data_IF_780356642091
#
_entry.id   IF_780356642091
#
_cell.length_a   1.000
_cell.length_b   1.000
_cell.length_c   1.000
_cell.angle_alpha   90.00
_cell.angle_beta   90.00
_cell.angle_gamma   90.00
#
_symmetry.space_group_name_H-M   'P 1'
#
loop_
_entity.id
_entity.type
_entity.pdbx_description
1 polymer ?
#
# COMPACT_ATOMS: atom_id res chain seq x y z
N UNK A 1 7.87 8.14 -11.02
CA UNK A 1 8.46 6.67 -10.73
C UNK A 1 8.96 6.59 -9.49
N UNK A 2 8.45 6.45 -8.18
CA UNK A 2 8.44 6.34 -7.16
C UNK A 2 8.61 4.80 -6.14
N UNK A 3 8.27 3.74 -6.59
CA UNK A 3 8.19 2.46 -6.20
C UNK A 3 9.49 1.36 -6.59
N UNK A 4 9.70 1.04 -5.45
CA UNK A 4 11.12 -0.36 -6.06
C UNK A 4 10.17 -1.23 -5.78
N UNK A 5 10.20 -2.51 -6.54
CA UNK A 5 9.70 -3.87 -5.95
C UNK A 5 10.91 -4.52 -6.24
N UNK A 6 11.42 -5.57 -5.19
CA UNK A 6 12.15 -6.27 -4.85
C UNK A 6 11.25 -7.82 -4.79
N UNK A 7 11.51 -8.50 -6.11
CA UNK A 7 10.94 -10.18 -6.48
C UNK A 7 11.83 -11.60 -6.76
N UNK A 8 12.35 -12.00 -5.63
CA UNK A 8 13.41 -13.16 -5.67
C UNK A 8 13.08 -14.43 -5.35
N UNK A 9 12.51 -15.44 -6.08
CA UNK A 9 11.93 -16.60 -5.94
C UNK A 9 13.00 -17.56 -5.38
N UNK A 10 14.15 -17.62 -4.35
CA UNK A 10 14.80 -18.49 -3.68
C UNK A 10 13.11 -18.52 -2.50
N UNK A 11 13.30 -20.38 -2.45
CA UNK A 11 12.79 -20.54 -1.08
C UNK A 11 13.43 -19.89 0.08
N UNK A 12 12.11 -19.65 0.64
CA UNK A 12 12.25 -19.02 2.02
C UNK A 12 12.59 -17.39 1.84
N UNK A 13 12.71 -17.12 0.76
CA UNK A 13 13.00 -15.18 0.74
C UNK A 13 11.18 -14.51 0.98
N UNK A 14 11.24 -13.06 1.39
CA UNK A 14 10.04 -12.37 1.33
C UNK A 14 10.30 -10.95 0.78
N UNK A 15 9.04 -11.52 -0.18
CA UNK A 15 9.36 -10.14 -1.04
C UNK A 15 8.98 -8.96 -0.66
N UNK A 16 9.38 -7.91 -0.89
CA UNK A 16 8.83 -6.43 -0.98
C UNK A 16 8.45 -5.51 -1.67
N UNK A 17 7.64 -4.76 -1.18
CA UNK A 17 7.79 -3.58 -2.06
C UNK A 17 8.47 -2.47 -1.08
N UNK A 18 9.29 -1.65 -1.81
CA UNK A 18 9.93 -0.52 -1.46
C UNK A 18 9.48 1.01 -1.89
N UNK A 19 8.79 1.42 -1.06
CA UNK A 19 8.22 2.98 -1.03
C UNK A 19 9.86 3.46 -1.12
N UNK A 20 10.14 4.91 -1.98
CA UNK A 20 11.10 5.40 -1.69
C UNK A 20 11.05 6.72 -0.60
N UNK A 21 12.60 7.63 -0.01
CA UNK A 21 12.32 8.21 0.51
C UNK A 21 11.30 9.34 0.52
N UNK A 22 10.82 10.05 1.22
CA UNK A 22 9.61 11.10 1.25
C UNK A 22 8.20 10.44 1.36
N UNK A 23 8.33 9.18 0.79
CA UNK A 23 6.74 8.52 0.99
C UNK A 23 6.57 8.02 2.23
N UNK A 24 5.84 8.94 3.28
CA UNK A 24 5.37 7.92 4.72
C UNK A 24 4.46 7.29 4.17
N UNK A 25 3.99 6.34 5.26
CA UNK A 25 2.54 5.11 5.44
C UNK A 25 1.14 6.05 5.08
N UNK A 26 1.22 6.94 5.92
CA UNK A 26 -0.16 7.66 5.26
C UNK A 26 -0.73 8.40 3.89
N UNK A 27 0.66 8.39 2.59
CA UNK A 27 0.71 8.57 1.74
C UNK A 27 0.59 7.50 0.65
N UNK A 28 0.41 5.99 1.09
CA UNK A 28 0.35 5.11 0.04
C UNK A 28 -1.32 4.83 0.70
N UNK A 29 -2.06 4.41 -1.03
CA UNK A 29 -3.25 4.07 -0.75
C UNK A 29 -3.50 2.74 -1.37
N UNK A 30 -4.00 1.78 -0.81
CA UNK A 30 -4.27 0.47 -1.06
C UNK A 30 -5.53 0.40 -1.67
N UNK A 31 -6.20 0.05 -2.80
CA UNK A 31 -7.20 -0.97 -3.39
C UNK A 31 -7.55 -1.81 -3.92
N UNK A 32 -8.51 -2.67 -4.19
CA UNK A 32 -8.91 -3.97 -4.77
C UNK A 32 -9.06 -3.07 -6.09
N UNK A 33 -8.76 -3.56 -7.55
CA UNK A 33 -9.38 -3.88 -8.36
C UNK A 33 -8.91 -5.32 -9.17
N UNK A 34 -10.80 -5.68 -9.15
CA UNK A 34 -10.74 -6.81 -9.73
C UNK A 34 -10.34 -7.49 -9.02
N UNK A 35 -9.15 -8.55 -9.39
CA UNK A 35 -8.36 -9.98 -8.51
C UNK A 35 -7.20 -9.16 -8.52
N UNK A 36 -7.16 -8.02 -8.83
CA UNK A 36 -5.53 -7.50 -8.36
C UNK A 36 -5.80 -6.65 -6.57
N UNK A 37 -4.48 -6.19 -6.44
CA UNK A 37 -4.32 -5.41 -5.41
C UNK A 37 -3.26 -4.05 -6.06
N UNK A 38 -3.76 -2.94 -6.17
CA UNK A 38 -3.18 -1.86 -6.11
C UNK A 38 -2.70 -0.58 -5.30
N UNK A 39 -1.51 -0.55 -4.93
CA UNK A 39 -1.35 0.65 -4.40
C UNK A 39 -0.10 1.62 -4.62
N UNK A 40 -1.36 3.06 -4.88
CA UNK A 40 -0.69 4.07 -4.91
C UNK A 40 0.20 4.84 -4.33
N UNK A 41 0.45 5.68 -4.35
CA UNK A 41 1.61 6.97 -4.09
C UNK A 41 0.28 8.40 -3.91
N UNK A 42 -0.08 9.07 -3.31
CA UNK A 42 -1.26 9.88 -2.78
C UNK A 42 -1.03 11.47 -3.47
N UNK A 43 -1.72 11.82 -4.60
CA UNK A 43 -0.97 13.09 -4.98
C UNK A 43 0.05 13.05 -6.13
N UNK A 44 -0.07 11.86 -7.05
CA UNK A 44 0.89 11.56 -7.74
C UNK A 44 0.24 10.49 -8.99
N UNK A 45 0.85 9.77 -10.09
CA UNK A 45 0.53 8.78 -10.87
C UNK A 45 1.12 7.60 -10.39
N UNK A 46 1.64 7.51 -9.67
CA UNK A 46 2.89 6.27 -9.32
C UNK A 46 2.15 5.05 -8.55
N UNK A 47 2.05 4.15 -8.88
CA UNK A 47 1.69 2.86 -8.69
C UNK A 47 2.23 1.83 -8.81
N UNK A 48 1.89 0.71 -7.68
CA UNK A 48 2.11 -0.80 -8.32
C UNK A 48 0.84 -1.69 -8.16
N UNK A 49 1.12 -2.48 -9.16
CA UNK A 49 -0.06 -3.32 -9.09
C UNK A 49 0.35 -4.49 -9.07
N UNK A 50 -0.06 -5.59 -8.45
CA UNK A 50 -0.05 -6.76 -8.00
C UNK A 50 -1.02 -7.77 -8.82
N UNK A 51 -0.73 -8.22 -9.59
CA UNK A 51 -1.78 -8.82 -10.31
C UNK A 51 -2.01 -9.97 -9.29
N UNK A 52 -3.47 -10.23 -9.97
CA UNK A 52 -4.02 -11.69 -8.72
C UNK A 52 -3.55 -12.21 -7.69
N UNK A 53 -3.59 -11.08 -6.73
CA UNK A 53 -3.60 -10.82 -5.37
C UNK A 53 -4.59 -12.03 -4.79
N UNK A 54 -5.94 -11.35 -5.21
CA UNK A 54 -7.20 -12.06 -4.57
C UNK A 54 -7.83 -13.24 -4.95
N UNK A 55 -6.69 -13.81 -5.93
CA UNK A 55 -6.76 -15.52 -6.32
C UNK A 55 -6.29 -16.45 -5.19
N UNK A 56 -5.42 -16.08 -4.33
CA UNK A 56 -4.48 -16.58 -3.02
C UNK A 56 -3.06 -16.13 -3.38
N UNK A 57 -2.82 -16.63 -1.83
CA UNK A 57 -1.64 -15.99 -1.06
C UNK A 57 -0.71 -16.32 -1.65
N UNK A 58 -0.57 -17.52 -3.08
CA UNK A 58 0.98 -17.36 -3.65
C UNK A 58 1.38 -15.98 -4.54
N UNK A 59 0.04 -15.20 -4.80
CA UNK A 59 0.39 -13.92 -5.77
C UNK A 59 0.91 -13.15 -4.70
N UNK A 60 0.76 -12.89 -3.14
CA UNK A 60 0.89 -11.88 -2.39
C UNK A 60 2.19 -11.63 -2.56
N UNK A 61 2.68 -10.55 -2.42
CA UNK A 61 4.06 -9.69 -1.81
C UNK A 61 3.48 -9.62 -0.31
N UNK A 62 4.91 -10.03 -0.03
CA UNK A 62 4.56 -10.45 1.97
C UNK A 62 4.59 -8.96 3.00
N UNK A 63 5.25 -8.20 2.09
CA UNK A 63 5.56 -6.78 2.95
C UNK A 63 5.83 -5.77 1.88
N UNK A 64 5.14 -4.86 2.25
CA UNK A 64 5.12 -3.36 1.79
C UNK A 64 6.03 -2.46 3.13
N UNK A 65 7.46 -1.24 2.48
CA UNK A 65 7.70 -0.95 3.61
C UNK A 65 8.33 0.75 2.79
N UNK A 66 7.76 1.60 3.98
CA UNK A 66 8.34 3.21 3.72
C UNK A 66 10.35 3.13 3.90
N UNK A 67 10.79 3.95 3.65
CA UNK A 67 12.23 4.10 3.68
C UNK A 67 12.62 4.53 5.42
N UNK A 68 11.48 5.12 6.42
CA UNK A 68 11.85 4.90 7.55
C UNK A 68 11.52 3.62 8.22
N UNK A 69 11.14 2.73 8.15
CA UNK A 69 11.36 1.60 8.14
C UNK A 69 10.47 0.74 8.65
N UNK A 70 8.99 1.62 8.80
CA UNK A 70 7.60 0.66 8.71
C UNK A 70 7.23 -0.55 7.81
N UNK A 71 6.84 -1.37 8.26
CA UNK A 71 6.60 -2.70 7.69
C UNK A 71 5.10 -2.66 7.37
N UNK A 72 3.87 -3.02 6.54
CA UNK A 72 2.94 -3.45 6.30
C UNK A 72 2.90 -4.93 5.99
N UNK A 73 2.49 -5.55 6.68
CA UNK A 73 2.43 -7.22 5.77
C UNK A 73 1.24 -7.80 5.35
N UNK A 74 1.56 -8.49 4.76
CA UNK A 74 0.25 -8.84 3.15
C UNK A 74 -1.48 -9.16 3.96
N UNK A 75 -1.02 -9.94 5.41
CA UNK A 75 -2.41 -10.30 6.07
C UNK A 75 -2.98 -8.94 7.06
N UNK A 76 -2.39 -7.74 6.84
CA UNK A 76 -2.36 -6.84 7.08
C UNK A 76 -3.22 -6.09 6.03
N UNK A 77 -3.11 -5.89 4.91
CA UNK A 77 -2.98 -4.75 3.63
C UNK A 77 -4.93 -4.96 3.19
N UNK A 78 -5.58 -6.25 3.45
CA UNK A 78 -7.05 -5.58 3.53
C UNK A 78 -8.06 -4.91 4.38
N UNK A 79 -7.23 -4.67 5.69
CA UNK A 79 -7.82 -3.87 6.50
C UNK A 79 -7.88 -2.52 6.27
N UNK A 80 -6.48 -2.05 5.82
CA UNK A 80 -6.53 -1.11 4.80
C UNK A 80 -7.42 -0.74 3.80
N UNK A 81 -7.54 -1.80 2.57
CA UNK A 81 -8.07 -1.79 1.61
C UNK A 81 -9.77 -1.65 1.99
N UNK A 82 -10.38 -2.30 2.63
CA UNK A 82 -11.25 -1.59 3.55
C UNK A 82 -11.78 -0.88 4.22
N UNK A 83 -10.18 -0.23 5.16
CA UNK A 83 -11.02 0.93 5.42
C UNK A 83 -11.28 2.23 4.19
N UNK A 84 -9.98 1.64 3.10
CA UNK A 84 -10.01 2.78 2.08
C UNK A 84 -11.04 3.36 0.97
N UNK A 85 -11.62 1.80 0.63
CA UNK A 85 -13.15 1.40 0.34
C UNK A 85 -14.02 2.70 0.05
N UNK A 86 -14.75 3.17 1.22
CA UNK A 86 -15.56 4.06 1.26
C UNK A 86 -14.83 5.69 0.59
N UNK A 87 -14.17 5.87 -0.03
CA UNK A 87 -13.53 7.10 0.20
C UNK A 87 -12.98 7.03 -1.73
N UNK A 88 -12.80 8.45 -2.57
CA UNK A 88 -12.35 8.27 -3.62
C UNK A 88 -10.91 8.33 -3.43
N UNK A 89 -9.79 8.03 -4.17
CA UNK A 89 -8.28 8.57 -3.96
C UNK A 89 -8.10 9.60 -4.27
N UNK A 90 -7.70 10.58 -3.20
CA UNK A 90 -7.38 11.82 -3.60
C UNK A 90 -7.01 12.38 -4.40
N UNK A 91 -7.16 13.63 -5.01
CA UNK A 91 -6.72 14.10 -6.32
C UNK A 91 -5.36 14.33 -6.55
N UNK A 92 -4.79 14.55 -7.81
CA UNK A 92 -3.58 14.75 -8.21
C UNK A 92 -2.95 16.21 -7.29
N UNK A 93 -1.76 16.33 -7.25
CA UNK A 93 -1.21 17.16 -6.46
C UNK A 93 -1.36 17.02 -5.41
N UNK A 94 -2.30 16.67 -4.61
CA UNK A 94 -2.86 16.45 -2.92
C UNK A 94 -1.76 15.82 -2.49
N UNK A 95 -0.97 15.86 -1.59
CA UNK A 95 -0.01 14.96 -1.15
C UNK A 95 0.05 14.45 0.16
N UNK A 96 -0.94 14.73 0.84
CA UNK A 96 -1.44 14.42 1.96
C UNK A 96 -3.30 13.84 2.05
N UNK A 97 -3.34 12.72 3.24
CA UNK A 97 -5.20 12.46 3.15
C UNK A 97 -5.69 13.87 3.19
N UNK A 98 -7.13 14.60 2.56
CA UNK A 98 -7.71 15.00 3.13
C UNK A 98 -7.77 15.16 5.01
N UNK A 99 -8.46 15.76 4.76
CA UNK A 99 -8.65 16.26 6.81
C UNK A 99 -9.72 15.40 7.32
N UNK A 100 -10.98 15.08 6.30
CA UNK A 100 -12.31 14.52 7.15
C UNK A 100 -11.97 12.56 6.95
N UNK A 101 -10.62 12.79 5.32
CA UNK A 101 -10.05 10.85 5.46
C UNK A 101 -9.02 10.83 6.28
N UNK A 102 -8.11 11.47 6.68
CA UNK A 102 -7.38 11.23 8.13
C UNK A 102 -7.61 11.45 8.91
N UNK A 103 -9.10 12.00 9.73
CA UNK A 103 -9.85 11.68 11.10
C UNK A 103 -9.96 10.01 10.91
N UNK A 104 -10.58 9.58 9.48
CA UNK A 104 -11.57 8.55 9.89
C UNK A 104 -10.01 6.96 9.79
N UNK A 105 -9.03 7.39 8.68
CA UNK A 105 -7.95 6.13 8.35
C UNK A 105 -7.03 6.35 9.39
N UNK A 106 -6.31 7.55 9.97
CA UNK A 106 -5.42 7.42 10.87
C UNK A 106 -4.84 6.66 11.57
N UNK A 107 -6.09 6.27 12.36
CA UNK A 107 -6.11 5.29 13.55
C UNK A 107 -5.36 3.72 12.75
N UNK A 108 -6.28 3.61 11.97
CA UNK A 108 -6.12 2.08 11.17
C UNK A 108 -4.78 1.97 10.50
N UNK A 109 -4.64 3.06 9.74
CA UNK A 109 -3.02 3.26 9.45
C UNK A 109 -2.40 2.80 9.84
N UNK A 110 -1.52 3.63 10.99
CA UNK A 110 -1.09 3.63 12.29
C UNK A 110 -0.81 2.48 12.97
N UNK A 111 -2.10 1.77 13.19
CA UNK A 111 -1.50 0.62 13.96
C UNK A 111 -1.38 -0.76 13.35
N UNK A 112 -1.29 -0.42 11.44
CA UNK A 112 -0.97 -1.65 10.63
C UNK A 112 0.81 -1.79 10.54
N UNK A 113 1.18 -0.52 10.46
CA UNK A 113 2.16 -0.42 10.24
C UNK A 113 3.17 -0.20 11.14
N UNK A 114 4.17 -1.14 11.32
CA UNK A 114 4.83 -0.78 12.31
C UNK A 114 6.23 -2.01 12.21
#
# INVERSE_FOLDING_TARGET
>A
MDTLIDHDSAPGNVDAVRFLPGISADQIWFQRAGNNLEASVIGTLDKVVIDDWYLGSVNHIERFKTSDGLTLRDWQVDDLVNAMADFALPDLGETMLPPDYASILSATIASHWG
#
